data_IF_276530457163
#
_entry.id   IF_276530457163
#
_cell.length_a   1.000
_cell.length_b   1.000
_cell.length_c   1.000
_cell.angle_alpha   90.00
_cell.angle_beta   90.00
_cell.angle_gamma   90.00
#
_symmetry.space_group_name_H-M   'P 1'
#
loop_
_entity.id
_entity.type
_entity.pdbx_description
1 polymer ?
#
# COMPACT_ATOMS: atom_id res chain seq x y z
N UNK A 1 48.74 1.93 -17.88
CA UNK A 1 47.95 0.71 -17.23
C UNK A 1 47.93 0.68 -15.86
N UNK A 2 46.50 1.03 -14.83
CA UNK A 2 45.05 0.71 -16.11
C UNK A 2 44.59 1.07 -14.42
N UNK A 3 43.46 2.14 -14.84
CA UNK A 3 42.67 2.40 -13.82
C UNK A 3 41.34 1.61 -13.78
N UNK A 4 41.77 0.00 -12.86
CA UNK A 4 40.86 -1.12 -13.13
C UNK A 4 40.57 -1.41 -11.49
N UNK A 5 40.61 -0.73 -10.97
CA UNK A 5 40.75 -1.25 -9.17
C UNK A 5 39.68 -0.34 -8.20
N UNK A 6 38.48 0.14 -9.15
CA UNK A 6 38.05 1.13 -8.18
C UNK A 6 36.47 0.62 -8.04
N UNK A 7 35.97 -0.57 -8.26
CA UNK A 7 34.71 -1.00 -8.31
C UNK A 7 34.88 -2.41 -8.02
N UNK A 8 34.22 -2.96 -6.72
CA UNK A 8 33.73 -4.13 -6.71
C UNK A 8 34.00 -3.56 -4.66
N UNK A 9 32.63 -2.85 -3.64
CA UNK A 9 32.81 -3.44 -2.63
C UNK A 9 31.33 -2.30 -2.28
N UNK A 10 29.97 -2.63 -2.97
CA UNK A 10 28.98 -1.89 -2.89
C UNK A 10 28.32 -2.73 -2.11
N UNK A 11 28.41 -3.50 -1.14
CA UNK A 11 27.55 -4.12 -0.29
C UNK A 11 26.78 -2.95 0.55
N UNK A 12 25.53 -3.04 -0.37
CA UNK A 12 24.11 -2.31 0.59
C UNK A 12 24.02 -3.03 1.70
N UNK A 13 24.73 -2.55 2.71
CA UNK A 13 24.70 -3.16 4.42
C UNK A 13 22.89 -2.92 4.48
N UNK A 14 22.29 -3.90 4.74
CA UNK A 14 21.18 -3.66 4.83
C UNK A 14 20.56 -2.01 6.01
N UNK A 15 20.04 -1.14 5.25
CA UNK A 15 19.78 -0.35 5.99
C UNK A 15 19.66 0.17 7.76
N UNK A 16 20.56 0.66 8.30
CA UNK A 16 20.11 0.23 9.54
C UNK A 16 19.24 1.04 9.99
N UNK A 17 17.99 -0.02 11.14
CA UNK A 17 16.81 0.67 11.11
C UNK A 17 16.65 1.58 11.50
N UNK A 18 16.03 2.43 10.97
CA UNK A 18 15.91 3.78 11.39
C UNK A 18 14.69 3.87 12.07
N UNK A 19 14.94 3.76 13.80
CA UNK A 19 13.50 3.51 14.75
C UNK A 19 12.44 5.24 14.48
N UNK A 20 12.71 6.17 13.41
CA UNK A 20 11.60 6.83 13.24
C UNK A 20 10.49 6.61 12.56
N UNK A 21 10.45 5.40 11.83
CA UNK A 21 8.94 5.17 11.58
C UNK A 21 8.23 4.38 12.50
N UNK A 22 8.82 3.86 13.53
CA UNK A 22 7.87 2.92 14.22
C UNK A 22 6.53 3.73 15.18
N UNK A 23 7.14 5.12 15.01
CA UNK A 23 5.97 5.68 16.06
C UNK A 23 4.81 6.05 15.50
N UNK A 24 4.65 6.31 14.05
CA UNK A 24 3.59 6.71 13.08
C UNK A 24 2.80 5.11 13.22
N UNK A 25 2.85 4.18 12.50
CA UNK A 25 2.91 2.58 12.55
C UNK A 25 2.14 2.32 13.78
N UNK A 26 2.62 2.59 14.98
CA UNK A 26 2.56 2.06 16.12
C UNK A 26 0.95 2.95 16.90
N UNK A 27 0.85 4.15 16.49
CA UNK A 27 -0.61 4.51 16.63
C UNK A 27 -1.41 3.77 16.20
N UNK A 28 -1.51 3.58 14.55
CA UNK A 28 -2.15 2.89 13.49
C UNK A 28 -2.61 1.32 14.43
N UNK A 29 -1.38 0.62 14.92
CA UNK A 29 -1.12 -0.47 15.56
C UNK A 29 -1.91 -0.76 16.79
N UNK A 30 -1.91 0.24 17.78
CA UNK A 30 -2.34 0.41 18.79
C UNK A 30 -4.47 0.80 18.58
N UNK A 31 -4.36 0.99 17.63
CA UNK A 31 -6.23 1.65 17.37
C UNK A 31 -5.92 2.57 18.06
N UNK A 32 -5.56 3.65 17.61
CA UNK A 32 -5.22 5.71 17.74
C UNK A 32 -6.47 5.60 19.01
N UNK A 33 -5.30 5.18 20.27
CA UNK A 33 -5.97 5.15 21.81
C UNK A 33 -6.60 6.82 22.14
N UNK A 34 -5.80 7.72 21.65
CA UNK A 34 -6.04 9.37 21.74
C UNK A 34 -7.25 9.71 20.80
N UNK A 35 -7.88 8.68 19.77
CA UNK A 35 -9.12 9.35 18.93
C UNK A 35 -10.04 9.00 19.58
N UNK A 36 -11.34 9.19 19.88
CA UNK A 36 -12.65 8.92 20.43
C UNK A 36 -13.73 9.12 18.78
N UNK A 37 -14.46 8.76 18.81
CA UNK A 37 -15.50 8.23 17.67
C UNK A 37 -16.75 9.09 18.42
N UNK A 38 -17.22 10.03 17.18
CA UNK A 38 -18.41 10.72 17.05
C UNK A 38 -19.62 9.92 16.14
N UNK A 39 -20.33 9.45 16.86
CA UNK A 39 -21.37 8.67 16.26
C UNK A 39 -22.72 9.52 15.28
N UNK A 40 -22.03 10.55 15.12
CA UNK A 40 -23.27 11.16 14.30
C UNK A 40 -22.77 11.33 12.97
N UNK A 41 -21.21 11.42 12.82
CA UNK A 41 -20.90 11.38 11.37
C UNK A 41 -20.80 9.71 10.92
N UNK A 42 -20.91 9.92 9.74
CA UNK A 42 -21.43 8.65 9.06
C UNK A 42 -21.10 9.36 7.25
N UNK A 43 -20.38 9.87 6.71
CA UNK A 43 -19.84 10.41 5.61
C UNK A 43 -19.07 9.13 4.90
N UNK A 44 -18.34 8.31 5.52
CA UNK A 44 -17.58 7.23 4.78
C UNK A 44 -18.53 6.35 4.29
N UNK A 45 -19.20 5.72 5.23
CA UNK A 45 -20.46 4.56 5.30
C UNK A 45 -21.70 5.08 4.60
N UNK A 46 -21.55 6.70 3.97
CA UNK A 46 -22.52 6.83 2.92
C UNK A 46 -22.07 6.74 1.44
N UNK A 47 -21.09 7.14 1.30
CA UNK A 47 -20.01 7.18 0.10
C UNK A 47 -19.92 5.51 0.21
N UNK A 48 -19.56 4.42 0.47
CA UNK A 48 -19.56 3.10 0.63
C UNK A 48 -21.04 2.39 0.08
N UNK A 49 -22.12 3.32 0.79
CA UNK A 49 -23.52 3.05 -0.01
C UNK A 49 -23.78 3.78 -1.14
N UNK A 50 -22.65 4.40 -1.25
CA UNK A 50 -23.90 5.04 -2.87
C UNK A 50 -24.28 5.99 -2.95
N UNK A 51 -24.80 6.72 -1.69
CA UNK A 51 -25.31 7.70 -1.18
C UNK A 51 -25.33 9.15 -1.11
N UNK A 52 -23.50 9.10 -0.89
CA UNK A 52 -22.98 10.41 -0.69
C UNK A 52 -21.47 10.36 -2.05
N UNK A 53 -21.31 11.30 -2.69
CA UNK A 53 -20.31 11.46 -3.94
C UNK A 53 -18.66 11.74 -2.89
N UNK A 54 -18.06 11.45 -3.51
CA UNK A 54 -16.48 12.23 -2.74
C UNK A 54 -16.37 13.23 -3.32
N UNK A 55 -15.69 14.12 -2.23
CA UNK A 55 -15.67 16.08 -2.89
C UNK A 55 -13.66 16.01 -2.53
N UNK A 56 -13.35 17.65 -3.36
CA UNK A 56 -14.26 18.20 -3.67
C UNK A 56 -14.66 17.46 -5.02
N UNK A 57 -13.81 17.72 -6.26
CA UNK A 57 -14.17 17.29 -7.68
C UNK A 57 -14.38 15.58 -7.63
N UNK A 58 -15.31 15.05 -7.11
CA UNK A 58 -15.02 13.46 -6.98
C UNK A 58 -16.54 13.11 -7.57
N UNK A 59 -16.78 11.70 -7.44
CA UNK A 59 -17.96 10.81 -7.74
C UNK A 59 -18.52 9.89 -7.37
N UNK A 60 -20.12 9.76 -6.62
CA UNK A 60 -20.45 8.30 -6.50
C UNK A 60 -19.49 7.06 -6.58
N UNK A 61 -19.02 6.23 -5.96
CA UNK A 61 -17.83 5.49 -6.01
C UNK A 61 -18.11 4.18 -6.80
N UNK A 62 -19.44 3.76 -7.35
CA UNK A 62 -19.86 3.24 -8.67
C UNK A 62 -19.83 3.91 -9.84
N UNK A 63 -19.93 5.32 -10.06
CA UNK A 63 -18.96 5.97 -10.98
C UNK A 63 -17.58 5.79 -11.12
N UNK A 64 -16.58 5.93 -10.07
CA UNK A 64 -15.61 5.85 -9.57
C UNK A 64 -15.14 4.82 -10.38
N UNK A 65 -15.46 3.60 -10.06
CA UNK A 65 -15.22 2.14 -10.35
C UNK A 65 -15.63 1.76 -12.23
N UNK A 66 -17.01 2.77 -12.46
CA UNK A 66 -16.96 2.40 -14.10
C UNK A 66 -16.14 3.18 -15.18
N UNK A 67 -16.21 4.45 -14.15
CA UNK A 67 -15.31 5.70 -15.10
C UNK A 67 -13.97 5.41 -15.25
N UNK A 68 -13.55 5.13 -13.80
CA UNK A 68 -11.86 5.84 -14.07
C UNK A 68 -11.00 4.57 -13.77
N UNK A 69 -11.53 3.13 -13.42
CA UNK A 69 -10.30 2.46 -13.50
C UNK A 69 -9.76 2.35 -14.78
N UNK A 70 -8.54 2.17 -15.08
CA UNK A 70 -7.72 2.33 -15.90
C UNK A 70 -7.59 3.50 -16.37
N UNK A 71 -8.28 4.59 -16.00
CA UNK A 71 -7.86 6.11 -16.29
C UNK A 71 -6.64 6.05 -15.70
N UNK A 72 -5.34 5.96 -15.74
CA UNK A 72 -4.53 6.20 -15.11
C UNK A 72 -3.49 7.71 -14.64
N UNK A 73 -4.11 8.40 -15.91
CA UNK A 73 -3.63 9.96 -16.14
C UNK A 73 -4.68 10.20 -14.62
N UNK A 74 -6.21 10.24 -14.78
CA UNK A 74 -6.97 10.57 -13.95
C UNK A 74 -6.71 10.17 -12.71
N UNK A 75 -6.55 9.22 -12.31
CA UNK A 75 -6.39 8.12 -10.80
C UNK A 75 -4.39 8.89 -10.62
N UNK A 76 -3.57 9.44 -11.56
CA UNK A 76 -2.44 10.35 -10.73
C UNK A 76 -2.85 11.81 -10.35
N UNK A 77 -3.21 12.30 -11.67
CA UNK A 77 -3.79 13.90 -10.96
C UNK A 77 -4.69 14.60 -10.26
N UNK A 78 -6.17 13.40 -9.94
CA UNK A 78 -6.81 13.81 -8.99
C UNK A 78 -6.17 12.83 -7.62
N UNK A 79 -6.18 14.28 -6.54
CA UNK A 79 -5.83 13.87 -5.20
C UNK A 79 -6.72 13.31 -4.48
N UNK A 80 -7.90 13.85 -4.63
CA UNK A 80 -9.23 14.26 -3.46
C UNK A 80 -9.51 12.77 -3.39
N UNK A 81 -9.65 12.07 -4.27
CA UNK A 81 -10.72 10.39 -3.88
C UNK A 81 -10.13 9.63 -3.04
N UNK A 82 -8.84 9.45 -2.63
CA UNK A 82 -7.61 8.75 -2.17
C UNK A 82 -8.10 8.48 -0.92
N UNK A 83 -8.58 9.41 -0.34
CA UNK A 83 -9.20 9.58 1.49
C UNK A 83 -10.61 9.19 1.41
N UNK A 84 -11.41 9.35 0.14
CA UNK A 84 -12.69 8.68 0.43
C UNK A 84 -12.74 6.69 0.20
N UNK A 85 -11.90 6.60 -0.74
CA UNK A 85 -11.67 4.90 -1.19
C UNK A 85 -10.79 4.83 0.34
N UNK A 86 -9.97 5.18 0.15
CA UNK A 86 -9.00 4.35 1.78
C UNK A 86 -9.63 5.36 2.96
N UNK A 87 -10.67 5.41 3.22
CA UNK A 87 -10.36 6.54 4.54
C UNK A 87 -9.97 5.73 5.91
N UNK A 88 -9.05 6.78 6.59
CA UNK A 88 -7.91 6.44 7.59
C UNK A 88 -9.02 6.54 9.17
N UNK A 89 -8.07 6.97 10.65
CA UNK A 89 -8.58 7.67 11.66
C UNK A 89 -7.82 8.70 11.86
N UNK A 90 -7.08 8.98 10.60
CA UNK A 90 -5.81 10.17 10.63
C UNK A 90 -6.30 11.09 9.58
N UNK A 91 -5.95 12.23 9.98
CA UNK A 91 -6.50 13.78 9.14
C UNK A 91 -5.75 13.40 7.63
N UNK A 92 -6.22 14.41 6.60
CA UNK A 92 -5.03 14.39 6.04
C UNK A 92 -5.14 15.23 5.18
N UNK A 93 -5.02 15.25 3.64
CA UNK A 93 -4.76 16.59 3.04
C UNK A 93 -6.21 17.19 2.23
N UNK A 94 -6.95 16.22 2.11
CA UNK A 94 -8.72 16.55 1.80
C UNK A 94 -10.02 16.78 2.93
N UNK A 95 -9.65 17.94 3.36
CA UNK A 95 -10.02 18.35 4.80
C UNK A 95 -11.81 18.09 4.30
N UNK A 96 -12.37 18.09 3.37
CA UNK A 96 -13.80 17.27 3.12
C UNK A 96 -14.15 15.68 3.68
N UNK A 97 -12.89 15.55 3.09
CA UNK A 97 -13.02 13.58 3.64
C UNK A 97 -12.60 13.62 5.01
N UNK A 98 -13.92 13.15 5.42
CA UNK A 98 -13.72 12.78 6.75
C UNK A 98 -13.37 11.45 7.26
N UNK A 99 -12.39 11.88 8.86
CA UNK A 99 -11.79 10.56 9.48
C UNK A 99 -12.43 9.63 9.30
N UNK A 100 -11.98 8.22 9.78
CA UNK A 100 -12.94 6.73 9.33
C UNK A 100 -13.35 7.08 10.99
N UNK A 101 -14.46 6.27 10.97
CA UNK A 101 -15.15 6.40 12.57
C UNK A 101 -14.95 4.61 12.54
N UNK A 102 -15.36 3.66 13.40
CA UNK A 102 -15.11 2.58 13.89
C UNK A 102 -16.45 2.41 13.81
N UNK A 103 -17.64 2.55 14.23
CA UNK A 103 -19.15 2.60 13.65
C UNK A 103 -19.71 2.07 12.10
N UNK A 104 -18.44 3.25 11.38
CA UNK A 104 -19.07 3.60 9.77
C UNK A 104 -17.72 1.85 9.54
N UNK A 105 -16.54 1.81 9.89
CA UNK A 105 -15.93 1.06 9.79
C UNK A 105 -16.89 -0.97 9.74
N UNK A 106 -17.17 -0.97 10.83
CA UNK A 106 -17.78 -1.79 11.14
C UNK A 106 -19.18 -2.51 10.46
N UNK A 107 -19.77 -0.99 10.28
CA UNK A 107 -20.63 -1.28 9.47
C UNK A 107 -20.53 -1.46 7.97
N UNK A 108 -19.68 -1.04 7.19
CA UNK A 108 -19.17 -1.57 5.69
C UNK A 108 -18.51 -2.66 5.58
N UNK A 109 -18.39 -3.55 6.71
CA UNK A 109 -17.86 -4.66 6.87
C UNK A 109 -19.35 -5.54 7.00
N UNK A 110 -20.14 -4.97 7.69
CA UNK A 110 -21.56 -6.02 7.59
C UNK A 110 -21.99 -5.98 6.40
N UNK A 111 -21.52 -5.00 5.40
CA UNK A 111 -22.94 -4.32 4.44
C UNK A 111 -21.99 -4.93 2.51
N UNK A 112 -22.87 -6.28 2.31
CA UNK A 112 -22.02 -7.03 1.33
C UNK A 112 -22.19 -6.20 0.15
N UNK A 113 -22.47 -5.06 0.15
CA UNK A 113 -22.27 -4.42 -1.05
C UNK A 113 -21.26 -3.26 -0.92
N UNK A 114 -21.29 -2.58 0.03
CA UNK A 114 -20.29 -2.19 0.89
C UNK A 114 -18.65 -2.66 0.44
N UNK A 115 -18.47 -3.24 1.13
CA UNK A 115 -17.26 -4.46 1.08
C UNK A 115 -17.15 -4.53 0.10
N UNK A 116 -17.72 -5.08 -1.19
CA UNK A 116 -17.52 -5.61 -2.63
C UNK A 116 -16.90 -4.30 -2.95
N UNK A 117 -17.64 -2.95 -2.91
CA UNK A 117 -17.22 -2.02 -3.62
C UNK A 117 -15.52 -1.35 -2.73
N UNK A 118 -15.50 -1.68 -1.29
CA UNK A 118 -14.04 -1.57 -0.78
C UNK A 118 -13.09 -2.29 -1.72
N UNK A 119 -13.58 -3.81 -1.77
CA UNK A 119 -12.51 -4.80 -2.75
C UNK A 119 -11.88 -4.33 -4.25
N UNK A 120 -13.29 -3.40 -4.71
CA UNK A 120 -13.30 -3.14 -6.25
C UNK A 120 -12.23 -1.71 -6.01
N UNK A 121 -12.26 -0.87 -5.30
CA UNK A 121 -11.53 -0.02 -5.29
C UNK A 121 -10.12 -0.33 -4.83
N UNK A 122 -9.68 -1.46 -4.23
CA UNK A 122 -8.43 -1.83 -3.82
C UNK A 122 -7.97 -2.39 -5.21
N UNK A 123 -9.11 -3.48 -5.85
CA UNK A 123 -8.36 -4.12 -7.34
C UNK A 123 -7.87 -2.43 -8.08
N UNK A 124 -8.85 -1.80 -8.08
CA UNK A 124 -8.52 -0.91 -8.86
C UNK A 124 -7.13 0.02 -8.49
N UNK A 125 -6.79 0.24 -7.53
CA UNK A 125 -5.25 1.15 -6.86
C UNK A 125 -4.51 -0.16 -6.90
N UNK A 126 -4.73 -1.34 -7.22
CA UNK A 126 -3.72 -2.44 -7.19
C UNK A 126 -3.25 -2.34 -8.44
N UNK A 127 -4.09 -2.46 -9.89
CA UNK A 127 -4.12 -2.04 -11.06
C UNK A 127 -3.19 -0.68 -12.13
N UNK A 128 -3.68 0.34 -10.92
CA UNK A 128 -3.11 1.58 -11.09
C UNK A 128 -1.35 1.45 -10.93
N UNK A 129 -1.23 0.54 -10.01
CA UNK A 129 0.48 0.21 -9.36
C UNK A 129 1.15 -0.75 -10.54
N UNK A 130 0.38 -1.00 -11.16
CA UNK A 130 1.07 -2.58 -11.98
C UNK A 130 1.04 -3.94 -11.51
N UNK A 131 -0.34 -3.97 -10.44
CA UNK A 131 -0.25 -4.93 -9.85
C UNK A 131 -2.19 -5.70 -9.97
N UNK A 132 -1.96 -6.93 -9.65
CA UNK A 132 -3.56 -7.52 -9.72
C UNK A 132 -3.77 -8.84 -8.22
N UNK A 133 -5.02 -8.54 -7.68
CA UNK A 133 -5.34 -9.55 -7.01
C UNK A 133 -5.85 -10.72 -7.45
N UNK A 134 -4.85 -11.85 -7.22
CA UNK A 134 -5.31 -13.32 -7.74
C UNK A 134 -6.08 -14.08 -6.95
N UNK A 135 -6.28 -13.92 -5.63
CA UNK A 135 -6.81 -14.91 -4.70
C UNK A 135 -7.49 -13.65 -3.51
N UNK A 136 -8.63 -13.55 -3.72
CA UNK A 136 -9.82 -12.30 -2.58
C UNK A 136 -9.54 -13.11 -1.01
N UNK A 137 -9.40 -14.20 -0.68
CA UNK A 137 -9.36 -15.40 0.26
C UNK A 137 -8.20 -15.12 1.02
N UNK A 138 -6.90 -15.17 0.13
CA UNK A 138 -5.77 -15.10 1.07
C UNK A 138 -4.99 -13.50 0.24
N UNK A 139 -5.18 -13.12 -0.15
CA UNK A 139 -4.70 -11.36 -0.23
C UNK A 139 -3.72 -11.85 -1.70
N UNK A 140 -3.54 -12.76 -2.10
CA UNK A 140 -1.93 -12.31 -3.37
C UNK A 140 -2.34 -11.79 -4.18
N UNK A 141 -1.35 -11.47 -4.70
CA UNK A 141 -1.27 -9.99 -5.67
C UNK A 141 -0.17 -10.88 -6.60
N UNK A 142 0.01 -10.27 -7.48
CA UNK A 142 0.76 -10.77 -8.81
C UNK A 142 1.33 -9.06 -10.13
N UNK A 143 1.82 -9.46 -10.70
CA UNK A 143 1.94 -7.85 -11.78
C UNK A 143 0.48 -8.46 -12.58
N UNK A 144 0.55 -6.96 -12.87
CA UNK A 144 -0.86 -6.80 -13.63
C UNK A 144 0.03 -7.19 -15.45
N UNK A 145 -1.08 -7.03 -16.32
CA UNK A 145 -0.49 -6.96 -17.88
C UNK A 145 0.48 -6.04 -17.73
N UNK A 146 0.10 -4.62 -17.50
CA UNK A 146 0.47 -3.34 -18.07
C UNK A 146 2.05 -3.21 -16.88
N UNK A 147 2.31 -4.24 -15.76
CA UNK A 147 3.22 -4.03 -15.00
C UNK A 147 4.61 -3.17 -15.16
N UNK A 148 5.39 -3.32 -16.38
CA UNK A 148 6.02 -2.79 -16.70
C UNK A 148 6.12 -0.81 -16.80
N UNK A 149 4.86 -0.26 -17.64
CA UNK A 149 4.92 0.70 -16.90
C UNK A 149 4.84 1.52 -16.21
N UNK A 150 3.80 0.90 -15.39
CA UNK A 150 3.44 1.06 -14.21
C UNK A 150 3.96 0.63 -13.04
N UNK A 151 4.56 0.11 -12.95
CA UNK A 151 6.06 -0.06 -11.77
C UNK A 151 7.49 0.69 -12.46
N UNK A 152 7.33 1.26 -13.65
CA UNK A 152 8.09 2.49 -13.95
C UNK A 152 7.55 3.55 -13.52
N UNK A 153 6.37 3.55 -13.56
CA UNK A 153 5.87 5.46 -13.01
C UNK A 153 5.84 4.91 -11.42
N UNK A 154 5.53 4.08 -10.80
CA UNK A 154 5.01 3.82 -9.24
C UNK A 154 6.84 4.63 -8.53
N UNK A 155 7.95 4.07 -9.10
CA UNK A 155 9.51 4.43 -9.30
C UNK A 155 9.78 5.83 -9.35
N UNK A 156 8.76 6.51 -10.01
CA UNK A 156 9.08 7.89 -9.90
C UNK A 156 7.98 8.69 -9.45
N UNK A 157 7.33 8.37 -8.91
CA UNK A 157 5.76 9.24 -8.25
C UNK A 157 5.67 8.88 -6.71
N UNK A 158 6.51 9.30 -5.87
CA UNK A 158 6.89 9.14 -4.56
C UNK A 158 5.46 9.64 -3.68
N UNK A 159 4.77 10.30 -4.06
CA UNK A 159 3.46 10.17 -3.17
C UNK A 159 2.43 9.25 -3.12
N UNK A 160 2.81 7.98 -4.09
CA UNK A 160 2.06 7.17 -4.46
C UNK A 160 1.98 6.30 -3.10
N UNK A 161 3.64 6.41 -2.63
CA UNK A 161 3.87 5.73 -0.98
C UNK A 161 3.35 6.02 -0.17
N UNK A 162 2.78 7.41 -0.16
CA UNK A 162 1.78 7.72 0.73
C UNK A 162 0.62 7.40 0.75
N UNK A 163 -0.04 7.06 -0.48
CA UNK A 163 -1.47 6.67 -0.72
C UNK A 163 -1.36 4.96 -0.34
N UNK A 164 -0.20 4.19 -0.88
CA UNK A 164 -0.34 2.88 -0.50
C UNK A 164 -0.07 3.10 0.88
N UNK A 165 0.89 3.58 1.81
CA UNK A 165 0.46 3.71 3.48
C UNK A 165 -0.68 3.55 4.03
N UNK A 166 -1.77 4.78 3.01
CA UNK A 166 -3.16 4.65 3.42
C UNK A 166 -3.59 3.44 3.68
N UNK A 167 -3.64 2.97 2.23
CA UNK A 167 -4.72 1.93 1.53
C UNK A 167 -4.15 0.70 2.45
N UNK A 168 -2.86 0.35 3.01
CA UNK A 168 -2.90 -0.87 3.95
C UNK A 168 -3.28 -0.87 5.61
N UNK A 169 -3.16 0.81 5.98
CA UNK A 169 -3.36 1.41 7.05
C UNK A 169 -5.44 0.75 6.93
N UNK A 170 -6.06 1.22 6.21
CA UNK A 170 -7.16 0.86 5.81
C UNK A 170 -7.79 -0.87 5.29
N UNK A 171 -7.19 -0.99 4.47
CA UNK A 171 -7.55 -2.61 4.75
C UNK A 171 -7.50 -3.10 5.99
N UNK A 172 -6.60 -2.77 7.03
CA UNK A 172 -6.80 -3.53 8.46
C UNK A 172 -7.63 -2.68 9.07
N UNK A 173 -8.58 -1.64 8.89
CA UNK A 173 -9.64 -1.23 9.44
C UNK A 173 -11.02 -1.75 9.11
N UNK A 174 -10.63 -2.25 7.44
CA UNK A 174 -11.43 -3.15 7.11
C UNK A 174 -11.77 -4.67 7.33
N UNK A 175 -10.88 -4.79 8.54
CA UNK A 175 -10.89 -6.32 8.65
C UNK A 175 -10.31 -7.12 7.62
N UNK A 176 -9.20 -6.56 6.50
CA UNK A 176 -8.66 -7.32 5.65
C UNK A 176 -7.45 -7.60 6.12
N UNK A 177 -6.01 -7.23 7.49
CA UNK A 177 -5.34 -7.25 7.93
C UNK A 177 -4.58 -8.79 7.15
N UNK A 178 -5.11 -9.74 6.93
CA UNK A 178 -4.37 -10.92 5.48
C UNK A 178 -4.08 -10.45 4.17
N UNK A 179 -4.18 -8.84 3.65
CA UNK A 179 -4.00 -9.11 2.61
C UNK A 179 -2.65 -7.93 2.69
N UNK A 180 -2.21 -7.16 3.73
CA UNK A 180 -1.04 -6.38 3.56
C UNK A 180 -0.07 -7.41 3.30
N UNK A 181 0.24 -8.50 4.42
CA UNK A 181 1.33 -9.41 3.97
C UNK A 181 1.89 -9.58 2.83
N UNK A 182 0.73 -10.27 2.14
CA UNK A 182 1.11 -10.81 0.61
C UNK A 182 1.43 -9.39 -0.72
N UNK A 183 0.70 -8.16 0.08
CA UNK A 183 1.39 -7.12 -0.97
C UNK A 183 3.03 -6.87 -0.58
N UNK A 184 2.75 -7.00 0.67
CA UNK A 184 4.70 -6.38 1.25
C UNK A 184 5.95 -7.71 0.61
N UNK A 185 5.06 -8.44 1.10
CA UNK A 185 6.50 -9.32 0.37
C UNK A 185 6.53 -9.97 -0.87
N UNK A 186 5.34 -9.46 -2.10
CA UNK A 186 5.43 -9.17 -3.31
C UNK A 186 6.41 -7.44 -3.36
N UNK A 187 6.22 -6.52 -2.97
CA UNK A 187 7.11 -5.50 -2.92
C UNK A 187 8.13 -5.95 -2.80
N UNK A 188 8.32 -6.49 -1.77
CA UNK A 188 9.95 -6.74 -1.27
C UNK A 188 10.94 -7.54 -2.37
N UNK A 189 10.27 -8.50 -2.94
CA UNK A 189 10.75 -9.57 -4.01
C UNK A 189 11.16 -8.66 -5.71
N UNK A 190 9.84 -7.59 -5.46
CA UNK A 190 10.55 -6.87 -6.89
C UNK A 190 11.10 -5.85 -6.31
N UNK A 191 11.82 -4.78 -5.49
CA UNK A 191 12.54 -3.96 -4.70
C UNK A 191 13.78 -4.80 -4.82
N UNK A 192 13.81 -5.92 -4.42
CA UNK A 192 15.38 -6.49 -4.16
C UNK A 192 15.67 -7.57 -4.68
N UNK A 193 15.35 -8.58 -5.11
CA UNK A 193 15.51 -9.69 -6.14
C UNK A 193 15.19 -9.16 -7.79
N UNK A 194 14.02 -8.60 -7.72
CA UNK A 194 13.97 -8.42 -9.46
C UNK A 194 14.27 -7.21 -9.50
N UNK A 195 14.56 -6.25 -8.83
CA UNK A 195 15.32 -4.91 -8.97
C UNK A 195 14.56 -3.91 -9.96
N UNK A 196 12.77 -4.26 -10.16
CA UNK A 196 11.76 -3.67 -10.64
C UNK A 196 11.13 -2.54 -10.08
N UNK A 197 11.38 -2.81 -8.96
CA UNK A 197 10.54 -1.51 -7.49
C UNK A 197 11.36 -1.33 -6.88
N UNK A 198 12.83 -0.92 -7.07
CA UNK A 198 14.08 -0.66 -6.02
C UNK A 198 13.66 1.13 -5.35
N UNK A 199 13.17 1.44 -6.00
CA UNK A 199 12.59 2.68 -5.25
C UNK A 199 11.58 3.32 -4.15
N UNK A 200 10.59 1.69 -3.93
CA UNK A 200 9.96 1.36 -3.32
C UNK A 200 10.75 1.09 -1.82
N UNK A 201 11.49 0.29 -1.87
CA UNK A 201 12.16 -0.47 -0.92
C UNK A 201 12.20 0.04 0.75
N UNK A 202 12.93 1.62 0.75
CA UNK A 202 13.01 2.55 1.76
C UNK A 202 11.38 2.26 2.31
N UNK A 203 10.31 2.99 1.56
CA UNK A 203 9.23 2.98 2.42
C UNK A 203 8.07 1.53 2.39
N UNK A 204 8.72 0.38 2.09
CA UNK A 204 8.74 -0.55 2.61
C UNK A 204 9.10 -1.63 3.97
N UNK A 205 10.58 -0.97 3.56
CA UNK A 205 10.81 -1.39 5.70
C UNK A 205 10.50 -0.30 6.38
N UNK A 206 10.53 0.65 5.98
CA UNK A 206 10.12 1.74 7.07
C UNK A 206 8.86 2.08 7.70
N UNK A 207 8.26 2.08 6.22
CA UNK A 207 6.31 2.58 6.42
C UNK A 207 5.61 1.07 6.28
N UNK A 208 5.48 -0.09 5.28
CA UNK A 208 4.47 -0.53 4.87
C UNK A 208 4.32 -2.07 5.75
N UNK A 209 5.72 -2.09 6.17
CA UNK A 209 5.84 -3.61 7.42
C UNK A 209 5.81 -2.99 8.39
N UNK A 210 5.77 -1.72 8.89
CA UNK A 210 5.14 -1.42 10.25
C UNK A 210 3.41 -1.22 10.24
N UNK A 211 2.69 -1.54 8.86
CA UNK A 211 1.48 -1.37 9.40
C UNK A 211 1.15 -3.02 9.55
N UNK A 212 1.81 -3.59 9.78
CA UNK A 212 1.40 -5.23 9.99
C UNK A 212 1.25 -5.18 11.29
N UNK A 213 -0.17 -5.62 11.60
CA UNK A 213 -0.50 -5.62 13.94
C UNK A 213 0.82 -6.28 14.04
N UNK A 214 0.28 -7.84 13.76
CA UNK A 214 1.25 -8.63 14.43
C UNK A 214 2.74 -8.76 14.40
N UNK A 215 3.08 -9.08 15.43
CA UNK A 215 5.03 -8.88 15.88
C UNK A 215 5.69 -9.71 14.65
N UNK A 216 4.78 -10.87 14.42
CA UNK A 216 5.66 -12.47 14.49
C UNK A 216 5.38 -11.91 12.75
N UNK A 217 4.47 -11.10 12.04
CA UNK A 217 4.19 -10.86 10.29
C UNK A 217 5.21 -9.92 10.04
N UNK A 218 5.64 -8.93 11.54
CA UNK A 218 6.95 -8.44 10.55
C UNK A 218 8.34 -8.73 11.09
N UNK A 219 8.44 -9.78 11.69
CA UNK A 219 9.56 -10.63 12.13
C UNK A 219 9.66 -11.17 10.78
N UNK A 220 9.28 -12.09 10.36
CA UNK A 220 8.75 -12.43 8.95
C UNK A 220 8.88 -11.62 7.77
N UNK A 221 8.84 -10.46 7.65
CA UNK A 221 9.22 -9.42 6.51
C UNK A 221 10.88 -9.24 6.61
N UNK A 222 11.24 -8.78 7.69
CA UNK A 222 12.84 -9.12 8.24
C UNK A 222 13.34 -9.75 7.83
N UNK A 223 13.09 -11.26 8.09
CA UNK A 223 13.56 -12.50 7.79
C UNK A 223 13.66 -12.62 6.17
N UNK A 224 12.32 -12.34 5.87
CA UNK A 224 12.57 -12.55 4.28
C UNK A 224 13.00 -11.88 3.71
N UNK A 225 13.18 -10.49 3.79
CA UNK A 225 14.08 -9.50 3.69
C UNK A 225 15.46 -9.69 3.21
N UNK A 226 16.00 -10.69 4.16
CA UNK A 226 17.52 -10.92 4.39
C UNK A 226 17.66 -11.71 3.48
N UNK A 227 16.93 -12.61 3.38
CA UNK A 227 17.23 -14.35 2.43
C UNK A 227 17.04 -13.76 1.10
N UNK A 228 16.03 -12.77 0.83
CA UNK A 228 16.50 -12.17 -0.92
C UNK A 228 17.60 -11.24 -0.96
N UNK A 229 17.99 -10.18 -0.09
CA UNK A 229 19.59 -10.06 -0.15
C UNK A 229 20.35 -11.17 -0.79
N UNK A 230 20.78 -12.35 0.31
CA UNK A 230 21.94 -13.29 -0.15
C UNK A 230 21.17 -14.17 -1.08
N UNK A 231 20.49 -14.47 -1.72
CA UNK A 231 19.61 -14.56 -3.03
C UNK A 231 20.21 -13.89 -4.39
N UNK A 232 20.23 -12.68 -3.86
CA UNK A 232 20.11 -11.72 -4.75
C UNK A 232 22.16 -11.79 -5.49
N UNK A 233 22.87 -11.48 -4.28
CA UNK A 233 24.27 -11.82 -4.31
C UNK A 233 24.14 -13.20 -4.76
N UNK A 234 24.05 -14.40 -4.08
CA UNK A 234 24.40 -14.89 -5.22
C UNK A 234 24.11 -15.37 -6.16
N UNK A 235 22.75 -15.08 -6.99
CA UNK A 235 22.87 -14.94 -8.35
C UNK A 235 23.64 -13.90 -9.24
N UNK A 236 24.38 -13.02 -8.39
CA UNK A 236 25.08 -11.71 -9.25
C UNK A 236 26.40 -12.68 -9.16
N UNK A 237 26.40 -13.44 -8.19
CA UNK A 237 28.26 -13.90 -8.35
C UNK A 237 28.37 -15.02 -8.88
N UNK A 238 27.19 -15.93 -9.48
CA UNK A 238 27.12 -17.13 -10.44
C UNK A 238 27.05 -16.36 -11.78
N UNK A 239 26.43 -15.09 -12.26
CA UNK A 239 26.63 -14.32 -13.50
C UNK A 239 27.89 -13.71 -14.04
N UNK A 240 28.91 -13.98 -12.86
CA UNK A 240 29.96 -13.08 -12.75
C UNK A 240 31.46 -14.12 -13.16
N UNK A 241 30.81 -15.57 -13.51
CA UNK A 241 31.98 -16.43 -13.50
C UNK A 241 30.93 -17.55 -14.77
N UNK A 242 30.45 -16.79 -15.67
CA UNK A 242 30.03 -17.68 -16.66
C UNK A 242 30.40 -16.55 -17.83
#
# INVERSE_FOLDING_TARGET
>A
ESKKERGRNAFRQLPESHHWSDHDTKVYREGYPNKKDNPKLNHNLKFYQGTLSSCPDGDFIDNIHKKWWGDYDLLERHHGYIQWLFPIRESGMNWQAQELQMHEAKAIQKDEKASERFLKSYEMMLDFYGMKLVDRNNGQVQRSEKWKERFHHLNHSMHNYLRITRILKCLGEMGLEHFKKPFIRFILNEAIYKGTLDRTLDSCLNYWVGTLRKDEDRQEMEEYTKQLFHKKDNSQLTLMWL
#
